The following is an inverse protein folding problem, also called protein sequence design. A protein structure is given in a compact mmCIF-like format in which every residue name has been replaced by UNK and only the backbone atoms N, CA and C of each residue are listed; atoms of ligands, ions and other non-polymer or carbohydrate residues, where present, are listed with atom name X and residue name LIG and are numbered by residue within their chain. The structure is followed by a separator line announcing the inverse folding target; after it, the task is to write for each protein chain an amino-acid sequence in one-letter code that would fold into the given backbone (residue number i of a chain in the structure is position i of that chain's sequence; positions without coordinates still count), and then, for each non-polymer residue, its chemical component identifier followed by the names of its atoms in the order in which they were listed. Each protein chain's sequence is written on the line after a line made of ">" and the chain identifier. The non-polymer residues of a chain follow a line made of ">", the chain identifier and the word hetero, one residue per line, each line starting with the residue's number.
data_IF_585999171447
#
_entry.id   IF_585999171447
#
_cell.length_a   1.000
_cell.length_b   1.000
_cell.length_c   1.000
_cell.angle_alpha   90.00
_cell.angle_beta   90.00
_cell.angle_gamma   90.00
#
_symmetry.space_group_name_H-M   'P 1'
#
loop_
_entity.id
_entity.type
_entity.pdbx_description
1 polymer ?
#
# COMPACT_ATOMS: atom_id res chain seq x y z
N UNK A 1 -7.30 13.10 9.13
CA UNK A 1 -5.79 13.28 8.99
C UNK A 1 -5.17 12.73 7.53
N UNK A 2 -4.07 13.37 7.58
CA UNK A 2 -3.67 12.99 6.49
C UNK A 2 -2.10 12.21 6.63
N UNK A 3 -2.39 10.84 6.24
CA UNK A 3 -1.65 9.50 6.39
C UNK A 3 -0.86 9.36 5.34
N UNK A 4 0.36 9.67 5.10
CA UNK A 4 1.20 8.51 4.01
C UNK A 4 2.03 7.09 4.28
N UNK A 5 1.71 6.41 3.32
CA UNK A 5 1.60 4.78 3.40
C UNK A 5 2.70 4.35 2.51
N UNK A 6 4.25 4.08 2.34
CA UNK A 6 4.92 3.39 1.62
C UNK A 6 5.24 1.78 1.86
N UNK A 7 4.95 1.52 0.83
CA UNK A 7 5.29 -0.19 0.75
C UNK A 7 6.66 -0.42 -0.34
N UNK A 8 7.43 -1.37 -0.31
CA UNK A 8 8.34 -1.69 -0.49
C UNK A 8 8.33 -2.64 -1.76
N UNK A 9 8.87 -3.11 -2.63
CA UNK A 9 8.68 -3.82 -3.75
C UNK A 9 8.30 -5.44 -3.52
N UNK A 10 9.04 -5.67 -2.53
CA UNK A 10 8.44 -7.12 -1.57
C UNK A 10 6.96 -6.82 -1.06
N UNK A 11 6.56 -5.89 -0.54
CA UNK A 11 5.20 -5.81 -0.20
C UNK A 11 4.24 -5.77 -0.99
N UNK A 12 4.77 -5.57 -2.45
CA UNK A 12 3.33 -5.94 -4.35
C UNK A 12 3.93 -6.78 -4.41
N UNK A 13 4.67 -7.83 -3.46
CA UNK A 13 5.74 -8.68 -5.18
C UNK A 13 4.82 -9.42 -6.01
N UNK A 14 3.50 -9.99 -5.55
CA UNK A 14 2.42 -10.82 -6.15
C UNK A 14 1.05 -10.14 -5.88
N UNK A 15 0.07 -10.83 -6.74
CA UNK A 15 -1.45 -10.45 -6.46
C UNK A 15 -2.03 -10.14 -5.16
N UNK A 16 -1.57 -11.65 -4.08
CA UNK A 16 -2.06 -11.75 -2.90
C UNK A 16 -1.68 -10.67 -2.04
N UNK A 17 -0.59 -10.17 -2.23
CA UNK A 17 0.47 -9.33 -1.74
C UNK A 17 -0.31 -7.85 -1.74
N UNK A 18 -0.54 -7.33 -2.70
CA UNK A 18 -1.10 -6.16 -3.50
C UNK A 18 -2.26 -5.92 -3.10
N UNK A 19 -3.47 -7.20 -2.75
CA UNK A 19 -4.89 -7.15 -2.02
C UNK A 19 -4.74 -6.98 -0.05
N UNK A 20 -3.44 -7.51 0.12
CA UNK A 20 -3.52 -7.21 1.26
C UNK A 20 -2.82 -5.68 1.64
N UNK A 21 -1.67 -5.52 0.80
CA UNK A 21 -1.76 -3.77 0.96
C UNK A 21 -2.87 -3.02 0.71
N UNK A 22 -4.07 -2.65 0.01
CA UNK A 22 -5.19 -2.29 -0.46
C UNK A 22 -5.77 -2.79 0.92
N UNK A 23 -6.63 -3.62 1.91
CA UNK A 23 -6.83 -3.54 2.60
C UNK A 23 -6.43 -2.70 3.90
N UNK A 24 -5.15 -2.63 3.63
CA UNK A 24 -4.56 -2.14 5.20
C UNK A 24 -4.71 -0.52 4.74
N UNK A 25 -4.56 -0.02 3.51
CA UNK A 25 -4.87 1.54 3.53
C UNK A 25 -6.30 1.37 3.27
N UNK A 26 -7.30 0.47 3.05
CA UNK A 26 -8.58 1.23 3.02
C UNK A 26 -9.53 0.84 4.78
N UNK A 27 -8.69 0.30 5.00
CA UNK A 27 -8.79 0.75 6.64
C UNK A 27 -8.19 1.78 7.07
N UNK A 28 -7.44 2.69 6.78
CA UNK A 28 -7.00 4.22 7.78
C UNK A 28 -8.06 4.82 6.92
N UNK A 29 -8.47 4.55 5.67
CA UNK A 29 -9.43 5.69 4.79
C UNK A 29 -10.72 5.15 5.13
N UNK A 30 -11.29 4.60 6.07
CA UNK A 30 -12.46 4.43 6.71
C UNK A 30 -12.44 4.68 7.96
N UNK A 31 -11.00 4.55 8.38
CA UNK A 31 -10.95 5.18 9.83
C UNK A 31 -11.20 6.94 9.80
N UNK A 32 -11.33 7.62 8.36
CA UNK A 32 -11.78 9.15 8.49
C UNK A 32 -10.17 9.77 7.76
N UNK A 33 -9.45 9.02 7.54
CA UNK A 33 -7.98 9.69 6.94
C UNK A 33 -7.98 9.88 5.28
N UNK A 34 -7.47 10.97 4.81
CA UNK A 34 -6.91 11.04 3.46
C UNK A 34 -5.75 10.28 4.10
N UNK A 35 -5.64 9.12 2.55
CA UNK A 35 -4.37 8.16 2.51
C UNK A 35 -3.86 8.97 1.16
N UNK A 36 -2.33 9.16 1.28
CA UNK A 36 -1.51 8.61 0.41
C UNK A 36 -0.57 7.41 0.05
N UNK A 37 -0.42 6.88 -0.90
CA UNK A 37 0.28 5.65 -0.77
C UNK A 37 1.03 5.45 -1.60
N UNK A 38 2.15 5.30 -1.81
CA UNK A 38 3.35 5.45 -2.16
C UNK A 38 4.14 4.19 -2.48
N UNK A 39 4.05 3.61 -3.38
CA UNK A 39 4.76 2.04 -4.19
C UNK A 39 6.11 1.94 -4.96
N UNK A 40 6.81 1.00 -4.71
CA UNK A 40 8.03 0.82 -5.09
C UNK A 40 7.87 -0.19 -6.24
N UNK A 41 8.08 -0.64 -7.19
CA UNK A 41 7.97 -1.25 -8.34
C UNK A 41 7.91 -2.73 -7.96
N UNK A 42 7.46 -3.68 -8.20
CA UNK A 42 7.32 -4.89 -8.16
C UNK A 42 8.92 -5.57 -7.88
N UNK A 43 8.61 -6.47 -6.40
CA UNK A 43 10.09 -7.39 -6.05
C UNK A 43 11.42 -6.67 -7.34
N UNK A 44 12.08 -8.01 -7.82
CA UNK A 44 13.36 -7.91 -8.36
C UNK A 44 12.91 -7.03 -9.66
N UNK A 45 12.09 -6.26 -10.47
CA UNK A 45 11.83 -5.44 -11.34
C UNK A 45 12.56 -3.77 -11.06
N UNK A 46 13.45 -3.77 -11.27
CA UNK A 46 14.20 -2.17 -11.25
C UNK A 46 14.44 -2.27 -12.58
#
# INVERSE_FOLDING_TARGET
>A
MLVVKKFGGTSVANKERIYNVAKRCMKDYQEGNDVVVVLSAMGKQT
#
